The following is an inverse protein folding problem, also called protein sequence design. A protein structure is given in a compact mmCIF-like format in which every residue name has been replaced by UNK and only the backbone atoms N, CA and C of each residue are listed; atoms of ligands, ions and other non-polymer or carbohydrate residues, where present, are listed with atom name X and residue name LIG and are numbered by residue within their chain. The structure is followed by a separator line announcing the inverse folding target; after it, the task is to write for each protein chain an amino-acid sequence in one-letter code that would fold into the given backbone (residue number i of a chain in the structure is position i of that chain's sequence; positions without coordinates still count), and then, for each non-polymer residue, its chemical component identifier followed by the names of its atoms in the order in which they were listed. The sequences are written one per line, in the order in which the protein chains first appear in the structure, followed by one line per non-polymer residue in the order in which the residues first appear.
data_IF_927513816673
#
_entry.id   IF_927513816673
#
_cell.length_a   1.000
_cell.length_b   1.000
_cell.length_c   1.000
_cell.angle_alpha   90.00
_cell.angle_beta   90.00
_cell.angle_gamma   90.00
#
_symmetry.space_group_name_H-M   'P 1'
#
loop_
_entity.id
_entity.type
_entity.pdbx_description
1 polymer ?
#
# COMPACT_ATOMS: atom_id res chain seq x y z
N UNK A 1 16.19 2.80 23.13
CA UNK A 1 15.36 1.00 22.71
C UNK A 1 14.24 0.89 24.16
N UNK A 2 13.10 0.79 23.56
CA UNK A 2 12.13 0.31 24.22
C UNK A 2 12.21 -1.08 25.13
N UNK A 3 12.39 -1.36 26.63
CA UNK A 3 12.72 -2.37 26.98
C UNK A 3 12.04 -3.63 26.22
N UNK A 4 12.29 -4.96 26.47
CA UNK A 4 11.13 -5.75 25.70
C UNK A 4 9.96 -6.12 26.69
N UNK A 5 10.26 -5.83 28.14
CA UNK A 5 9.00 -5.89 28.71
C UNK A 5 7.91 -4.84 28.50
N UNK A 6 8.27 -3.65 28.27
CA UNK A 6 7.19 -2.82 27.52
C UNK A 6 6.67 -3.03 26.21
N UNK A 7 7.17 -3.70 24.96
CA UNK A 7 6.93 -4.13 23.88
C UNK A 7 6.11 -5.44 24.17
N UNK A 8 6.57 -6.20 25.34
CA UNK A 8 5.01 -7.27 25.56
C UNK A 8 3.78 -6.89 26.08
N UNK A 9 4.12 -5.60 26.72
CA UNK A 9 2.86 -5.15 26.97
C UNK A 9 2.30 -3.88 25.73
N UNK A 10 2.97 -3.34 25.16
CA UNK A 10 2.36 -3.31 24.01
C UNK A 10 1.53 -4.00 22.98
N UNK A 11 2.44 -5.29 23.20
CA UNK A 11 1.33 -6.38 21.91
C UNK A 11 0.16 -6.92 22.83
N UNK A 12 0.53 -7.16 24.35
CA UNK A 12 -0.99 -7.52 25.02
C UNK A 12 -2.19 -6.60 24.20
N UNK A 13 -2.08 -4.70 24.29
CA UNK A 13 -2.60 -4.03 24.14
C UNK A 13 -3.21 -4.01 22.92
N UNK A 14 -2.35 -4.48 21.84
CA UNK A 14 -2.69 -4.41 20.26
C UNK A 14 -3.15 -5.83 19.94
N UNK A 15 -3.18 -7.06 20.67
CA UNK A 15 -3.83 -8.11 20.07
C UNK A 15 -5.23 -8.45 21.35
N UNK A 16 -5.43 -7.33 22.12
CA UNK A 16 -6.24 -7.02 22.51
C UNK A 16 -7.16 -8.23 23.56
N UNK A 17 -5.83 -8.84 24.20
CA UNK A 17 -5.43 -9.65 25.60
C UNK A 17 -6.13 -9.28 26.86
N UNK A 18 -7.33 -9.21 27.33
CA UNK A 18 -7.23 -9.34 29.01
C UNK A 18 -6.14 -10.08 29.78
N UNK A 19 -6.25 -9.71 31.07
CA UNK A 19 -5.29 -10.25 32.50
C UNK A 19 -5.16 -11.65 31.71
N UNK A 20 -6.05 -12.26 32.31
CA UNK A 20 -5.90 -13.98 32.84
C UNK A 20 -5.26 -13.95 31.20
N UNK A 21 -6.38 -14.22 29.79
CA UNK A 21 -6.01 -14.91 29.00
C UNK A 21 -4.04 -14.02 28.23
N UNK A 22 -3.91 -13.22 29.17
CA UNK A 22 -2.22 -12.56 28.68
C UNK A 22 -1.67 -13.75 29.73
N UNK A 23 -1.73 -13.76 31.23
CA UNK A 23 -0.94 -14.54 31.96
C UNK A 23 -0.85 -15.87 31.61
N UNK A 24 -2.25 -16.38 31.00
CA UNK A 24 -1.76 -18.04 30.80
C UNK A 24 -1.35 -18.29 29.59
N UNK A 25 -0.93 -17.17 28.47
CA UNK A 25 -0.10 -17.46 27.80
C UNK A 25 1.53 -16.73 27.64
N UNK A 26 1.47 -16.01 28.92
CA UNK A 26 2.77 -16.06 29.12
C UNK A 26 3.22 -17.94 29.84
N UNK A 27 2.39 -17.76 30.73
CA UNK A 27 3.06 -19.29 31.46
C UNK A 27 2.73 -20.23 30.30
N UNK A 28 2.23 -20.39 29.16
CA UNK A 28 2.48 -21.43 28.18
C UNK A 28 3.46 -21.33 27.60
N UNK A 29 4.35 -20.12 27.24
CA UNK A 29 5.94 -20.05 26.51
C UNK A 29 6.79 -20.33 27.18
N UNK A 30 6.22 -19.89 28.49
CA UNK A 30 7.71 -19.71 29.67
C UNK A 30 7.62 -20.04 30.55
N UNK A 31 6.80 -20.60 31.15
CA UNK A 31 6.22 -21.19 32.78
C UNK A 31 6.29 -20.05 33.47
N UNK A 32 6.52 -18.61 33.55
CA UNK A 32 6.17 -17.82 34.31
C UNK A 32 4.69 -17.09 33.86
N UNK A 33 3.95 -16.40 34.90
CA UNK A 33 2.85 -15.45 34.50
C UNK A 33 3.45 -13.87 34.66
N UNK A 34 3.92 -13.91 34.69
CA UNK A 34 4.91 -12.35 34.90
C UNK A 34 5.96 -11.92 33.87
N UNK A 35 5.99 -10.91 33.02
CA UNK A 35 7.06 -10.62 32.25
C UNK A 35 8.34 -9.89 32.72
N UNK A 36 8.03 -9.61 33.89
CA UNK A 36 9.03 -9.49 35.28
C UNK A 36 10.20 -10.46 35.68
N UNK A 37 9.31 -11.54 35.75
CA UNK A 37 10.09 -12.56 35.89
C UNK A 37 10.89 -13.46 35.19
N UNK A 38 11.01 -13.15 33.49
CA UNK A 38 11.35 -13.81 32.53
C UNK A 38 12.79 -12.87 32.54
N UNK A 39 13.93 -13.89 31.99
CA UNK A 39 15.02 -13.28 31.32
C UNK A 39 14.62 -12.95 30.18
N UNK A 40 15.99 -12.57 29.57
CA UNK A 40 15.31 -11.60 28.43
C UNK A 40 15.26 -12.39 26.87
N UNK A 41 15.75 -13.89 26.74
CA UNK A 41 15.77 -14.83 25.99
C UNK A 41 14.06 -15.10 26.10
N UNK A 42 13.68 -15.32 27.20
CA UNK A 42 12.21 -15.83 27.51
C UNK A 42 11.42 -14.82 26.99
N UNK A 43 11.71 -13.79 27.58
CA UNK A 43 10.67 -11.91 26.51
C UNK A 43 10.89 -12.27 25.30
N UNK A 44 11.64 -12.23 24.86
CA UNK A 44 11.80 -12.82 23.25
C UNK A 44 11.09 -13.91 22.30
N UNK A 45 10.88 -14.96 22.70
CA UNK A 45 10.61 -16.23 22.67
C UNK A 45 9.08 -15.05 22.82
N UNK A 46 8.65 -15.16 24.27
CA UNK A 46 6.95 -14.04 23.77
C UNK A 46 6.92 -13.54 22.79
N UNK A 47 7.95 -12.31 22.72
CA UNK A 47 7.63 -11.44 21.48
C UNK A 47 7.63 -12.15 20.18
N UNK A 48 8.21 -13.28 19.66
CA UNK A 48 8.19 -13.65 18.71
C UNK A 48 6.91 -14.52 18.62
N UNK A 49 6.35 -15.41 19.49
CA UNK A 49 4.92 -15.71 19.32
C UNK A 49 4.45 -14.81 19.38
N UNK A 50 3.99 -13.53 19.81
CA UNK A 50 3.21 -12.44 19.64
C UNK A 50 3.14 -11.91 17.90
N UNK A 51 4.27 -11.67 17.32
CA UNK A 51 4.40 -11.26 16.06
C UNK A 51 4.04 -12.53 15.01
N UNK A 52 4.14 -13.30 15.24
CA UNK A 52 3.74 -14.54 14.51
C UNK A 52 1.71 -14.60 14.72
N UNK A 53 0.85 -14.21 16.19
CA UNK A 53 -0.46 -13.85 15.97
C UNK A 53 -0.95 -12.47 15.52
N UNK A 54 0.46 -11.20 15.35
CA UNK A 54 -0.22 -10.43 14.78
C UNK A 54 0.72 -8.98 15.53
N UNK A 55 1.29 -9.29 16.63
CA UNK A 55 1.77 -8.04 16.90
C UNK A 55 3.29 -7.23 16.11
N UNK A 56 3.21 -5.95 16.10
CA UNK A 56 4.00 -4.97 15.13
C UNK A 56 4.40 -4.37 15.75
N UNK A 57 5.74 -4.09 16.14
CA UNK A 57 6.72 -2.84 16.50
C UNK A 57 6.38 -1.89 16.20
N UNK A 58 6.12 -0.66 16.89
CA UNK A 58 5.99 0.58 16.24
C UNK A 58 6.79 1.18 15.02
N UNK A 59 7.88 0.66 15.38
CA UNK A 59 8.92 1.27 13.94
C UNK A 59 8.47 0.29 12.83
N UNK A 60 7.90 -0.91 13.19
CA UNK A 60 7.39 -1.21 11.44
C UNK A 60 6.20 -0.81 11.21
N UNK A 61 5.47 -0.07 12.33
CA UNK A 61 4.29 0.65 12.00
C UNK A 61 4.21 2.06 11.11
N UNK A 62 5.63 2.33 11.14
CA UNK A 62 5.78 3.74 10.59
C UNK A 62 6.55 3.67 9.30
N UNK A 63 6.74 4.53 8.67
CA UNK A 63 7.76 4.75 7.37
C UNK A 63 8.14 5.54 7.54
N UNK A 64 9.70 5.80 6.18
CA UNK A 64 10.92 6.25 6.77
C UNK A 64 10.30 7.54 6.88
N UNK A 65 9.19 8.27 6.32
CA UNK A 65 9.07 9.73 6.54
C UNK A 65 8.43 10.29 7.74
N UNK A 66 8.25 9.03 8.97
CA UNK A 66 7.54 9.17 10.06
C UNK A 66 6.20 8.83 9.95
N UNK A 67 5.51 9.04 8.81
CA UNK A 67 3.99 8.87 8.83
C UNK A 67 3.46 7.37 9.34
N UNK A 68 2.90 7.03 9.65
CA UNK A 68 1.89 5.59 10.36
C UNK A 68 1.87 4.74 8.51
N UNK A 69 2.04 3.83 8.70
CA UNK A 69 1.98 2.96 7.28
C UNK A 69 0.40 2.37 7.89
N UNK A 70 -0.38 2.46 6.21
CA UNK A 70 -1.92 2.18 6.20
C UNK A 70 -1.35 0.54 6.29
N UNK A 71 -3.02 -0.42 7.66
CA UNK A 71 -3.12 -1.49 8.12
C UNK A 71 -3.90 -2.00 7.43
N UNK A 72 -4.50 -3.10 7.50
CA UNK A 72 -5.16 -3.97 6.82
C UNK A 72 -4.98 -4.97 5.42
N UNK A 73 -5.67 -5.91 5.43
CA UNK A 73 -5.65 -6.70 4.61
C UNK A 73 -5.65 -6.24 3.06
N UNK A 74 -6.27 -5.26 2.74
CA UNK A 74 -6.72 -4.73 1.50
C UNK A 74 -5.87 -3.49 1.13
N UNK A 75 -5.14 -3.01 2.56
CA UNK A 75 -4.68 -1.52 2.62
C UNK A 75 -3.68 -1.59 1.22
N UNK A 76 -2.88 -2.18 1.21
CA UNK A 76 -1.89 -2.11 -0.39
C UNK A 76 -2.35 -1.79 -1.26
N UNK A 77 -3.37 -2.26 -1.68
CA UNK A 77 -4.32 -2.28 -3.17
C UNK A 77 -4.90 -1.12 -2.86
N UNK A 78 -5.65 -0.40 -2.06
CA UNK A 78 -6.24 0.54 -1.65
C UNK A 78 -5.10 1.64 -2.07
N UNK A 79 -4.26 1.69 -0.81
CA UNK A 79 -3.25 3.03 -1.45
C UNK A 79 -2.51 2.19 -2.96
N UNK A 80 -2.31 1.64 -3.61
CA UNK A 80 -1.65 1.48 -5.01
C UNK A 80 -2.54 2.39 -5.81
N UNK A 81 -3.54 2.35 -5.44
CA UNK A 81 -4.79 3.09 -6.78
C UNK A 81 -4.84 4.40 -6.00
N UNK A 82 -4.83 4.45 -4.53
CA UNK A 82 -4.95 6.31 -4.58
C UNK A 82 -3.54 7.26 -5.07
N UNK A 83 -2.53 6.39 -5.29
CA UNK A 83 -1.21 6.54 -5.48
C UNK A 83 -1.38 7.17 -6.69
N UNK A 84 -1.81 5.58 -7.67
CA UNK A 84 -2.18 6.21 -8.99
C UNK A 84 -3.03 7.43 -9.92
N UNK A 85 -4.29 7.34 -9.00
CA UNK A 85 -5.16 8.76 -9.28
C UNK A 85 -4.13 10.32 -8.69
N UNK A 86 -3.28 10.03 -7.64
CA UNK A 86 -2.59 11.04 -7.28
C UNK A 86 -1.25 11.48 -8.66
N UNK A 87 -0.96 10.49 -9.41
CA UNK A 87 -0.03 10.51 -10.40
C UNK A 87 -0.52 10.65 -11.35
N UNK A 88 -2.17 10.59 -11.96
CA UNK A 88 -2.65 10.95 -13.00
C UNK A 88 -3.02 12.29 -12.62
N UNK A 89 -3.13 12.98 -11.63
CA UNK A 89 -3.55 14.18 -11.05
C UNK A 89 -5.59 14.68 -10.95
N UNK A 90 -5.78 13.55 -10.56
CA UNK A 90 -7.43 13.26 -10.33
C UNK A 90 -7.48 13.65 -8.83
N UNK A 91 -6.65 13.34 -7.90
CA UNK A 91 -7.01 13.37 -6.29
C UNK A 91 -6.38 14.56 -6.19
N UNK A 92 -6.55 15.61 -5.33
CA UNK A 92 -6.00 16.61 -4.85
C UNK A 92 -4.72 16.56 -3.39
N UNK A 93 -5.45 15.49 -2.71
CA UNK A 93 -4.32 14.76 -1.35
C UNK A 93 -3.96 13.65 -1.57
N UNK A 94 -2.41 13.30 -1.42
CA UNK A 94 -2.16 12.30 -1.55
C UNK A 94 -2.07 11.33 -0.03
N UNK A 95 -2.31 12.03 0.93
CA UNK A 95 -2.16 11.64 1.96
C UNK A 95 -3.10 10.29 2.42
N UNK A 96 -2.69 9.56 3.22
CA UNK A 96 -3.12 7.97 4.08
C UNK A 96 -4.40 8.85 4.31
N UNK A 97 -5.07 9.79 5.25
CA UNK A 97 -5.79 9.99 5.96
C UNK A 97 -7.33 10.47 5.02
N UNK A 98 -6.62 11.13 3.76
CA UNK A 98 -8.13 11.49 2.33
C UNK A 98 -8.31 9.99 1.88
N UNK A 99 -7.56 9.07 1.46
CA UNK A 99 -7.49 7.59 1.07
C UNK A 99 -8.81 7.20 1.85
N UNK A 100 -8.43 7.13 3.35
CA UNK A 100 -9.20 7.05 4.82
C UNK A 100 -10.37 7.25 4.61
N UNK A 101 -10.73 8.76 4.36
CA UNK A 101 -11.95 9.44 4.56
C UNK A 101 -12.69 8.91 2.81
N UNK A 102 -12.18 8.72 2.12
CA UNK A 102 -12.67 8.07 0.83
C UNK A 102 -13.39 6.63 1.31
N UNK A 103 -12.59 5.59 1.59
CA UNK A 103 -12.98 4.40 2.00
C UNK A 103 -14.18 4.43 2.93
N UNK A 104 -14.49 5.37 3.86
CA UNK A 104 -15.26 5.13 4.49
C UNK A 104 -16.17 5.99 4.15
N UNK A 105 -16.26 6.63 3.07
CA UNK A 105 -17.50 7.09 1.81
C UNK A 105 -17.95 6.40 1.40
N UNK A 106 -17.50 5.38 0.95
CA UNK A 106 -17.59 4.45 -0.06
C UNK A 106 -18.34 3.10 1.00
N UNK A 107 -18.14 2.49 2.43
CA UNK A 107 -18.26 1.95 2.46
C UNK A 107 -18.70 1.59 3.97
N UNK A 108 -18.67 2.91 5.13
CA UNK A 108 -19.25 3.22 5.98
C UNK A 108 -18.42 3.21 7.06
N UNK A 109 -16.86 2.62 6.56
CA UNK A 109 -16.17 1.83 7.67
C UNK A 109 -15.12 2.54 8.35
N UNK A 110 -14.60 3.26 9.34
CA UNK A 110 -13.59 4.10 9.24
C UNK A 110 -12.34 4.08 8.93
N UNK A 111 -11.56 2.91 8.97
CA UNK A 111 -10.47 2.08 8.41
C UNK A 111 -9.96 1.39 7.56
N UNK A 112 -9.12 1.23 6.66
CA UNK A 112 -8.61 0.03 6.45
C UNK A 112 -8.42 -1.09 7.20
N UNK A 113 -7.84 -1.10 8.40
CA UNK A 113 -7.71 -2.00 9.08
C UNK A 113 -8.73 -3.06 9.18
N UNK A 114 -9.64 -2.15 8.81
CA UNK A 114 -11.04 -2.99 9.41
C UNK A 114 -12.10 -3.31 8.17
N UNK A 115 -11.33 -3.07 7.50
CA UNK A 115 -11.92 -4.01 5.91
C UNK A 115 -11.11 -5.46 6.31
N UNK A 116 -12.33 -6.03 6.84
CA UNK A 116 -11.67 -7.84 6.65
C UNK A 116 -12.55 -8.36 5.74
N UNK A 117 -13.92 -7.83 5.31
CA UNK A 117 -14.93 -8.84 4.10
C UNK A 117 -14.13 -8.37 2.90
N UNK A 118 -14.36 -9.13 1.78
CA UNK A 118 -13.81 -8.74 0.67
C UNK A 118 -14.62 -7.59 0.14
N UNK A 119 -16.16 -7.75 0.18
CA UNK A 119 -17.09 -7.43 -0.63
C UNK A 119 -17.24 -5.95 -0.25
N UNK A 120 -16.87 -5.32 1.15
CA UNK A 120 -16.35 -3.88 1.00
C UNK A 120 -15.16 -3.45 0.83
N UNK A 121 -14.14 -4.11 0.76
CA UNK A 121 -13.27 -3.26 0.38
C UNK A 121 -13.31 -3.36 -1.34
N UNK A 122 -13.83 -4.34 -1.92
CA UNK A 122 -14.36 -4.21 -3.32
C UNK A 122 -15.47 -3.32 -3.62
N UNK A 123 -16.12 -2.33 -2.71
CA UNK A 123 -16.52 -1.23 -2.87
C UNK A 123 -15.89 -0.03 -2.84
N UNK A 124 -14.64 -0.10 -1.93
CA UNK A 124 -13.72 1.05 -2.15
C UNK A 124 -12.97 0.75 -3.51
N UNK A 125 -12.32 0.02 -3.76
CA UNK A 125 -11.68 -0.58 -4.87
C UNK A 125 -12.05 -0.06 -6.28
N UNK A 126 -13.18 -0.98 -6.53
CA UNK A 126 -14.05 -0.42 -7.63
C UNK A 126 -14.66 0.95 -7.52
N UNK A 127 -14.94 1.17 -7.01
CA UNK A 127 -15.17 3.18 -6.53
C UNK A 127 -13.72 4.10 -7.51
N UNK A 128 -12.96 3.05 -6.90
CA UNK A 128 -11.48 4.36 -7.35
C UNK A 128 -10.96 3.65 -8.82
N UNK A 129 -11.53 2.39 -9.44
CA UNK A 129 -10.74 2.11 -10.45
C UNK A 129 -11.87 2.81 -11.42
N UNK A 130 -13.15 2.64 -11.52
CA UNK A 130 -13.95 3.39 -12.25
C UNK A 130 -13.32 5.00 -12.10
N UNK A 131 -13.61 5.62 -11.22
CA UNK A 131 -12.97 7.32 -11.36
C UNK A 131 -11.97 7.36 -12.03
N UNK A 132 -10.90 6.31 -12.04
CA UNK A 132 -9.75 6.75 -12.44
C UNK A 132 -10.28 6.20 -14.05
N UNK A 133 -10.50 5.45 -14.37
CA UNK A 133 -10.90 4.85 -15.31
C UNK A 133 -12.10 6.26 -16.16
N UNK A 134 -12.39 7.21 -15.84
CA UNK A 134 -13.43 7.92 -16.09
C UNK A 134 -12.95 9.29 -16.67
N UNK A 135 -11.91 9.51 -15.33
CA UNK A 135 -11.11 10.81 -15.35
C UNK A 135 -10.29 10.64 -16.99
N UNK A 136 -8.98 9.18 -16.61
CA UNK A 136 -8.04 9.31 -17.17
C UNK A 136 -7.71 7.87 -18.68
N UNK A 137 -9.07 7.31 -18.71
CA UNK A 137 -8.89 6.26 -19.63
C UNK A 137 -8.20 4.45 -18.83
N UNK A 138 -7.62 4.71 -18.04
CA UNK A 138 -6.83 3.14 -17.85
C UNK A 138 -7.29 2.27 -17.65
N UNK A 139 -6.50 1.37 -18.71
CA UNK A 139 -6.93 0.43 -18.96
C UNK A 139 -7.09 -1.35 -17.97
N UNK A 140 -7.70 -1.10 -16.81
CA UNK A 140 -7.08 -1.78 -15.97
C UNK A 140 -7.99 -3.46 -16.23
N UNK A 141 -7.89 -4.34 -15.77
CA UNK A 141 -7.95 -5.90 -16.41
C UNK A 141 -8.09 -6.86 -17.91
N UNK A 142 -7.25 -5.89 -18.95
CA UNK A 142 -6.86 -5.94 -19.76
C UNK A 142 -5.55 -5.96 -20.31
N UNK A 143 -4.65 -6.59 -20.95
CA UNK A 143 -3.27 -6.06 -21.74
C UNK A 143 -3.61 -5.61 -22.85
N UNK A 144 -4.87 -5.62 -23.46
CA UNK A 144 -5.22 -5.27 -24.90
C UNK A 144 -3.98 -6.17 -26.12
N UNK A 145 -4.05 -7.08 -25.34
CA UNK A 145 -2.94 -7.91 -26.54
C UNK A 145 -1.25 -7.44 -26.45
N UNK A 146 -1.00 -6.62 -25.67
CA UNK A 146 0.83 -5.67 -25.52
C UNK A 146 1.12 -6.48 -24.30
N UNK A 147 1.78 -7.55 -23.95
CA UNK A 147 2.58 -7.83 -22.99
C UNK A 147 3.25 -6.78 -22.12
N UNK A 148 3.67 -5.77 -22.63
CA UNK A 148 4.09 -4.93 -21.70
C UNK A 148 3.32 -4.30 -20.72
N UNK A 149 1.72 -4.20 -21.19
CA UNK A 149 0.43 -3.68 -19.81
C UNK A 149 -0.09 -4.72 -19.50
N UNK A 150 0.72 -6.12 -19.24
CA UNK A 150 0.37 -6.47 -17.88
C UNK A 150 0.25 -5.98 -16.33
N UNK A 151 1.63 -4.73 -16.29
CA UNK A 151 1.54 -4.45 -15.00
C UNK A 151 0.46 -3.18 -14.97
N UNK A 152 -0.22 -3.17 -13.87
CA UNK A 152 -1.07 -1.97 -13.73
C UNK A 152 -0.36 -0.70 -13.80
N UNK A 153 0.93 -0.47 -13.45
CA UNK A 153 1.81 0.89 -13.23
C UNK A 153 2.07 0.76 -14.36
N UNK A 154 2.64 -0.26 -15.65
CA UNK A 154 2.55 0.32 -16.97
C UNK A 154 1.08 0.94 -17.87
N UNK A 155 0.43 0.82 -17.45
CA UNK A 155 -1.35 0.77 -18.00
C UNK A 155 -1.51 2.30 -17.12
N UNK A 156 -1.48 2.71 -15.95
CA UNK A 156 -0.90 4.45 -15.46
C UNK A 156 -0.16 5.05 -16.13
N UNK A 157 1.28 4.85 -16.13
CA UNK A 157 2.07 5.36 -17.31
C UNK A 157 1.76 5.90 -18.42
N UNK A 158 1.16 4.58 -19.49
CA UNK A 158 0.72 4.86 -20.73
C UNK A 158 -0.57 6.22 -20.71
N UNK A 159 -1.88 5.84 -19.20
CA UNK A 159 -2.47 7.18 -19.53
C UNK A 159 -1.71 8.54 -19.32
N UNK A 160 -0.79 8.42 -18.63
CA UNK A 160 -0.17 9.71 -18.07
C UNK A 160 0.30 10.18 -19.34
N UNK A 161 0.93 9.24 -20.18
CA UNK A 161 2.01 9.54 -21.32
C UNK A 161 0.96 10.04 -22.39
N UNK A 162 -0.38 9.60 -22.64
CA UNK A 162 -1.56 10.11 -23.39
C UNK A 162 -2.05 11.59 -22.95
N UNK A 163 -1.84 11.88 -21.65
CA UNK A 163 -2.12 13.29 -21.18
C UNK A 163 -1.47 14.12 -21.36
N UNK A 164 -0.47 13.92 -21.43
CA UNK A 164 1.22 15.08 -21.90
C UNK A 164 1.66 14.68 -23.19
N UNK A 165 0.87 14.23 -23.97
CA UNK A 165 0.96 13.62 -25.35
C UNK A 165 -0.05 13.54 -26.08
N UNK A 166 -1.16 14.39 -26.34
CA UNK A 166 -2.88 14.31 -27.05
C UNK A 166 -1.92 13.86 -28.61
N UNK A 167 -2.91 12.89 -29.10
CA UNK A 167 -2.57 12.04 -29.80
C UNK A 167 -1.65 10.98 -29.77
N UNK A 168 -1.09 10.87 -28.88
CA UNK A 168 -0.29 9.44 -28.66
C UNK A 168 -1.17 8.70 -28.90
N UNK A 169 -1.27 7.25 -29.71
CA UNK A 169 -2.11 5.87 -29.84
C UNK A 169 -1.09 5.18 -29.50
N UNK A 170 -1.48 3.77 -29.00
CA UNK A 170 -1.00 2.41 -28.44
C UNK A 170 -0.30 1.72 -29.65
N UNK A 171 -0.31 1.61 -30.81
CA UNK A 171 0.01 1.15 -31.99
C UNK A 171 1.31 1.67 -31.82
N UNK A 172 1.99 3.13 -32.55
CA UNK A 172 3.22 3.62 -32.59
C UNK A 172 3.68 4.17 -31.20
N UNK A 173 2.91 4.20 -30.05
CA UNK A 173 3.66 5.03 -28.92
C UNK A 173 4.63 5.93 -28.75
N UNK A 174 4.46 6.67 -29.99
CA UNK A 174 5.46 8.14 -30.08
C UNK A 174 6.13 8.23 -29.08
N UNK A 175 7.13 8.34 -28.48
CA UNK A 175 8.12 9.01 -27.78
C UNK A 175 8.42 8.17 -26.30
N UNK A 176 6.96 7.48 -26.05
CA UNK A 176 7.01 6.51 -24.43
C UNK A 176 8.21 6.19 -24.22
N UNK A 177 8.46 5.13 -25.73
CA UNK A 177 9.31 4.09 -24.92
C UNK A 177 10.78 4.66 -24.64
N UNK A 178 11.22 5.79 -25.52
CA UNK A 178 12.28 6.31 -25.32
C UNK A 178 12.38 7.05 -24.38
N UNK A 179 11.14 7.70 -23.77
CA UNK A 179 10.90 8.28 -22.44
C UNK A 179 10.85 7.04 -20.97
N UNK A 180 10.23 6.08 -21.45
CA UNK A 180 10.92 4.72 -20.44
C UNK A 180 12.15 4.61 -20.39
N UNK A 181 13.03 4.52 -21.27
CA UNK A 181 14.17 3.89 -21.40
C UNK A 181 14.50 4.87 -21.06
N UNK A 182 14.91 6.30 -20.78
CA UNK A 182 15.55 6.82 -20.13
C UNK A 182 15.43 7.21 -18.93
N UNK A 183 13.83 6.90 -18.25
CA UNK A 183 13.98 7.25 -16.79
C UNK A 183 14.45 5.35 -16.22
N UNK A 184 14.39 4.45 -17.00
CA UNK A 184 15.17 3.05 -16.30
C UNK A 184 16.22 2.58 -16.62
N UNK A 185 16.70 2.85 -17.81
CA UNK A 185 17.53 2.38 -18.64
C UNK A 185 17.40 1.02 -18.78
N UNK A 186 15.94 0.74 -19.02
CA UNK A 186 15.34 -0.42 -19.71
C UNK A 186 14.96 -0.45 -21.24
N UNK A 187 15.26 -1.17 -22.16
CA UNK A 187 15.03 -0.76 -23.80
C UNK A 187 13.42 -1.76 -23.90
N UNK A 188 13.19 -2.78 -23.77
CA UNK A 188 12.30 -3.41 -23.92
C UNK A 188 10.98 -3.22 -22.66
N UNK A 189 9.96 -2.85 -23.08
CA UNK A 189 8.89 -2.73 -21.60
C UNK A 189 8.43 -3.55 -21.26
N UNK A 190 8.18 -4.89 -21.73
CA UNK A 190 8.20 -5.54 -20.71
C UNK A 190 9.11 -6.02 -20.07
N UNK A 191 10.19 -6.02 -19.97
CA UNK A 191 11.28 -6.20 -18.80
C UNK A 191 10.84 -5.26 -17.96
N UNK A 192 10.13 -3.81 -17.97
CA UNK A 192 10.34 -2.77 -16.86
C UNK A 192 9.84 -3.39 -15.35
N UNK A 193 10.22 -3.38 -14.63
CA UNK A 193 10.08 -3.64 -13.11
C UNK A 193 8.97 -3.11 -12.42
N UNK A 194 8.36 -3.55 -11.58
CA UNK A 194 7.33 -2.76 -10.79
C UNK A 194 8.02 -1.21 -10.03
N UNK A 195 9.06 -1.65 -10.10
CA UNK A 195 9.99 -0.27 -9.16
C UNK A 195 10.33 0.81 -10.53
N UNK A 196 10.66 0.10 -11.50
CA UNK A 196 11.05 1.22 -12.69
C UNK A 196 9.80 1.66 -12.88
N UNK A 197 8.84 1.24 -13.37
CA UNK A 197 7.22 1.93 -13.63
C UNK A 197 6.48 2.59 -12.57
N UNK A 198 7.00 2.84 -11.29
CA UNK A 198 6.87 3.97 -10.33
C UNK A 198 7.70 4.84 -10.44
N UNK A 199 8.68 4.85 -10.99
CA UNK A 199 9.57 5.71 -11.54
C UNK A 199 9.52 6.77 -12.34
N UNK A 200 8.89 5.71 -13.48
CA UNK A 200 8.13 6.43 -14.74
C UNK A 200 6.85 7.26 -13.92
N UNK A 201 5.66 6.23 -13.20
CA UNK A 201 4.26 7.22 -12.86
C UNK A 201 5.20 7.96 -12.14
N UNK A 202 5.66 8.59 -11.42
CA UNK A 202 6.13 9.21 -10.47
C UNK A 202 6.46 10.89 -11.05
N UNK A 203 8.08 10.34 -12.42
CA UNK A 203 8.07 11.65 -12.90
C UNK A 203 6.51 12.28 -14.03
N UNK A 204 6.66 11.08 -14.66
CA UNK A 204 5.02 11.97 -15.65
C UNK A 204 3.70 12.43 -14.55
N UNK A 205 3.75 11.59 -13.43
CA UNK A 205 2.73 12.64 -12.75
C UNK A 205 3.40 13.74 -12.14
N UNK A 206 4.78 14.29 -11.49
CA UNK A 206 5.05 15.85 -11.48
C UNK A 206 4.70 16.41 -12.29
N UNK A 207 4.89 16.15 -13.66
CA UNK A 207 4.53 17.00 -14.90
C UNK A 207 3.29 17.64 -15.02
N UNK A 208 2.23 16.23 -15.09
CA UNK A 208 1.03 16.33 -14.79
C UNK A 208 0.26 17.45 -14.33
N UNK A 209 0.47 17.51 -13.00
CA UNK A 209 0.12 17.92 -11.30
C UNK A 209 1.22 19.26 -11.61
N UNK A 210 1.85 19.83 -12.30
CA UNK A 210 2.50 20.99 -12.70
C UNK A 210 1.79 21.67 -13.92
N UNK A 211 1.33 20.98 -14.84
CA UNK A 211 0.55 21.47 -15.74
C UNK A 211 -1.26 22.05 -15.20
N UNK A 212 -1.80 21.76 -13.99
CA UNK A 212 -3.19 21.87 -13.21
C UNK A 212 -2.98 22.95 -12.55
#
# INVERSE_FOLDING_TARGET
MRSSIAAIHVAKKQLGLDDDTYRAKLARITGKQSAKDMSEDERQSVLTVFRNEGFAPASATRRADGRRKLTGRFAKKLQALWIAAWNLGIVRDRDDAALISFVKRQTGIEHTRFLVHADDANRAIEALKSWIRREAEVLYGNSNGYDWLAADGAKVAWAQWRILTPGADLMARKGFDDAVLKLTGVALLQQVTPSGWQTVMNHFGEKIRAGK
#
